data_IF_522757185791
#
_entry.id   IF_522757185791
#
_cell.length_a   1.000
_cell.length_b   1.000
_cell.length_c   1.000
_cell.angle_alpha   90.00
_cell.angle_beta   90.00
_cell.angle_gamma   90.00
#
_symmetry.space_group_name_H-M   'P 1'
#
loop_
_entity.id
_entity.type
_entity.pdbx_description
1 polymer ?
#
# COMPACT_ATOMS: atom_id res chain seq x y z
N UNK A 1 -8.88 2.99 -4.09
CA UNK A 1 -10.02 2.60 -3.14
C UNK A 1 -10.04 2.55 -2.18
N UNK A 2 -10.57 3.56 -1.21
CA UNK A 2 -10.40 3.13 0.53
C UNK A 2 -11.49 2.57 0.49
N UNK A 3 -10.75 1.40 1.54
CA UNK A 3 -11.97 0.44 2.64
C UNK A 3 -11.92 1.06 3.84
N UNK A 4 -13.43 0.66 4.40
CA UNK A 4 -13.66 1.44 5.45
C UNK A 4 -13.87 -0.06 6.50
N UNK A 5 -13.29 -0.19 7.69
CA UNK A 5 -13.23 -1.94 8.71
C UNK A 5 -14.31 -1.24 9.73
N UNK A 6 -15.65 -2.32 9.24
CA UNK A 6 -16.64 -1.93 10.80
C UNK A 6 -16.68 -3.63 11.31
N UNK A 7 -16.17 -4.15 12.43
CA UNK A 7 -16.05 -4.77 13.30
C UNK A 7 -17.87 -5.80 12.54
N UNK A 8 -19.16 -5.29 12.61
CA UNK A 8 -20.06 -5.98 11.94
C UNK A 8 -19.94 -6.48 11.02
N UNK A 9 -19.33 -5.85 9.71
CA UNK A 9 -19.22 -6.02 8.39
C UNK A 9 -17.55 -6.92 8.24
N UNK A 10 -16.96 -7.20 8.92
CA UNK A 10 -15.63 -8.21 8.31
C UNK A 10 -15.48 -8.97 7.84
N UNK A 11 -16.32 -10.53 8.01
CA UNK A 11 -16.67 -11.05 7.20
C UNK A 11 -17.26 -11.04 5.74
N UNK A 12 -18.36 -9.82 5.75
CA UNK A 12 -18.67 -9.21 4.13
C UNK A 12 -17.32 -8.87 3.36
N UNK A 13 -16.59 -7.86 3.94
CA UNK A 13 -15.46 -7.43 3.63
C UNK A 13 -14.41 -8.32 2.75
N UNK A 14 -13.81 -9.13 3.95
CA UNK A 14 -12.69 -10.23 3.81
C UNK A 14 -13.46 -10.88 2.21
N UNK A 15 -14.50 -10.90 2.09
CA UNK A 15 -15.10 -11.86 0.98
C UNK A 15 -15.09 -11.27 -0.50
N UNK A 16 -15.23 -9.74 -0.56
CA UNK A 16 -15.18 -8.59 -1.22
C UNK A 16 -14.08 -8.61 -1.51
N UNK A 17 -12.73 -8.47 -0.89
CA UNK A 17 -11.65 -8.02 -1.08
C UNK A 17 -10.64 -9.19 -1.78
N UNK A 18 -11.09 -10.84 -1.09
CA UNK A 18 -10.44 -11.64 -1.73
C UNK A 18 -11.06 -11.68 -3.40
N UNK A 19 -12.66 -11.78 -3.53
CA UNK A 19 -12.69 -11.52 -5.28
C UNK A 19 -11.68 -10.54 -6.11
N UNK A 20 -11.38 -9.05 -5.29
CA UNK A 20 -10.75 -8.30 -6.29
C UNK A 20 -9.29 -8.54 -6.39
N UNK A 21 -8.70 -8.92 -4.68
CA UNK A 21 -7.47 -9.20 -4.86
C UNK A 21 -7.17 -10.59 -6.00
N UNK A 22 -8.08 -11.55 -6.15
CA UNK A 22 -7.49 -12.59 -7.62
C UNK A 22 -7.44 -11.86 -8.87
N UNK A 23 -7.64 -10.37 -8.87
CA UNK A 23 -7.40 -9.71 -10.42
C UNK A 23 -6.41 -8.45 -9.68
N UNK A 24 -5.55 -8.60 -9.03
CA UNK A 24 -4.72 -7.58 -8.27
C UNK A 24 -3.13 -8.05 -8.58
N UNK A 25 -2.42 -7.21 -9.27
CA UNK A 25 -0.70 -7.25 -9.26
C UNK A 25 0.14 -6.84 -8.52
N UNK A 26 -0.06 -6.27 -7.76
CA UNK A 26 0.54 -4.73 -7.03
C UNK A 26 -0.50 -4.22 -5.61
N UNK A 27 -0.36 -4.49 -4.78
CA UNK A 27 -1.11 -3.30 -3.75
C UNK A 27 -0.31 -2.49 -3.33
N UNK A 28 -1.33 -1.29 -2.98
CA UNK A 28 0.05 -0.25 -2.61
C UNK A 28 -1.29 0.43 -1.45
N UNK A 29 -0.52 0.25 -0.70
CA UNK A 29 -1.51 0.53 0.95
C UNK A 29 -0.87 1.90 0.85
N UNK A 30 -1.38 2.81 1.61
CA UNK A 30 -1.29 4.02 2.55
C UNK A 30 -1.35 4.03 3.52
N UNK A 31 -0.57 4.32 3.97
CA UNK A 31 -0.17 4.42 5.44
C UNK A 31 0.18 5.80 6.02
N UNK A 32 -0.25 6.33 7.57
CA UNK A 32 0.21 7.80 8.11
C UNK A 32 1.48 7.45 8.25
N UNK A 33 2.58 8.03 7.72
CA UNK A 33 3.99 8.53 8.19
C UNK A 33 3.92 8.46 9.46
N UNK A 34 2.99 9.14 10.57
CA UNK A 34 3.24 9.68 11.95
C UNK A 34 3.18 8.34 12.25
N UNK A 35 2.47 7.13 12.23
CA UNK A 35 1.94 6.16 12.83
C UNK A 35 2.02 5.16 12.27
N UNK A 36 2.80 4.85 11.32
CA UNK A 36 2.51 3.69 9.93
C UNK A 36 2.24 2.07 10.85
N UNK A 37 2.24 1.80 11.94
CA UNK A 37 1.78 0.26 12.41
C UNK A 37 0.39 0.35 12.89
N UNK A 38 0.01 1.99 13.34
CA UNK A 38 -1.51 1.51 13.67
C UNK A 38 -2.23 1.72 12.38
N UNK A 39 -1.52 2.28 11.50
CA UNK A 39 -2.29 2.11 9.97
C UNK A 39 -2.62 1.44 9.31
N UNK A 40 -1.57 0.34 9.38
CA UNK A 40 -1.65 -0.56 8.64
C UNK A 40 -2.73 -1.85 8.86
N UNK A 41 -3.63 -2.72 7.81
CA UNK A 41 -4.24 -3.16 7.80
C UNK A 41 -4.02 -4.86 8.05
N UNK A 42 -3.68 -5.37 9.18
CA UNK A 42 -3.73 -7.06 9.05
C UNK A 42 -4.36 -7.68 8.00
N UNK A 43 -5.84 -7.94 7.69
CA UNK A 43 -5.99 -8.05 6.45
C UNK A 43 -6.23 -7.95 5.60
N UNK A 44 -5.39 -7.08 5.08
CA UNK A 44 -4.94 -6.84 3.84
C UNK A 44 -3.44 -7.29 3.67
N UNK A 45 -2.88 -7.78 4.74
CA UNK A 45 -1.46 -8.33 4.74
C UNK A 45 -1.90 -10.37 4.46
N UNK A 46 -2.69 -10.54 5.04
CA UNK A 46 -3.32 -11.79 4.88
C UNK A 46 -3.78 -12.22 3.39
N UNK A 47 -4.47 -11.62 2.71
CA UNK A 47 -5.09 -11.57 1.38
C UNK A 47 -4.24 -11.23 0.54
N UNK A 48 -3.64 -10.56 0.41
CA UNK A 48 -2.20 -9.90 -0.07
C UNK A 48 -1.83 -10.93 -0.96
N UNK A 49 -1.54 -12.18 0.18
CA UNK A 49 -0.47 -12.95 -0.02
C UNK A 49 0.88 -12.64 -0.52
N UNK A 50 1.69 -13.20 -1.75
CA UNK A 50 2.34 -13.42 -2.55
C UNK A 50 2.82 -11.97 -3.21
N UNK A 51 1.21 -11.45 -3.46
CA UNK A 51 1.38 -9.77 -4.18
C UNK A 51 2.37 -9.00 -3.85
N UNK A 52 3.11 -8.50 -4.47
CA UNK A 52 3.97 -7.61 -3.98
C UNK A 52 2.91 -5.94 -3.61
N UNK A 53 3.56 -5.06 -2.24
CA UNK A 53 3.31 -4.47 -1.83
C UNK A 53 3.68 -3.45 -1.83
N UNK A 54 3.61 -1.97 -1.97
CA UNK A 54 4.33 -1.12 -1.85
C UNK A 54 3.67 0.03 -0.76
N UNK A 55 4.37 0.39 0.31
CA UNK A 55 3.92 1.24 1.61
C UNK A 55 4.18 2.18 1.09
N UNK A 56 3.21 3.23 0.94
CA UNK A 56 2.91 4.68 1.34
C UNK A 56 3.14 5.15 1.88
N UNK A 57 4.05 5.89 2.95
CA UNK A 57 3.99 6.75 3.88
C UNK A 57 3.78 7.95 3.40
N UNK A 58 2.93 7.96 4.02
CA UNK A 58 2.00 9.79 3.41
C UNK A 58 1.90 10.47 4.85
N UNK A 59 2.06 11.88 4.44
CA UNK A 59 2.36 12.84 5.36
C UNK A 59 3.57 12.79 6.25
N UNK A 60 4.78 12.44 5.20
CA UNK A 60 6.11 12.35 5.97
C UNK A 60 6.96 13.13 6.23
N UNK A 61 6.60 14.56 5.91
CA UNK A 61 6.82 16.24 6.32
C UNK A 61 6.03 16.51 7.80
N UNK A 62 5.30 15.65 7.98
CA UNK A 62 4.87 15.78 9.42
C UNK A 62 5.07 14.93 10.49
N UNK A 63 6.30 13.54 10.05
CA UNK A 63 6.83 12.87 10.35
C UNK A 63 8.34 13.09 11.15
N UNK A 64 8.98 12.08 11.91
CA UNK A 64 10.25 12.08 12.73
C UNK A 64 10.88 11.35 11.66
N UNK A 65 11.67 12.05 11.10
CA UNK A 65 12.67 11.64 9.49
C UNK A 65 13.57 10.13 10.32
N UNK A 66 14.30 10.41 11.98
CA UNK A 66 14.48 8.98 12.27
C UNK A 66 13.62 8.02 11.85
N UNK A 67 12.42 7.88 12.77
CA UNK A 67 11.45 6.85 13.14
C UNK A 67 10.82 6.49 11.46
N UNK A 68 10.71 7.13 10.70
CA UNK A 68 10.49 7.18 9.02
C UNK A 68 11.38 6.32 8.84
N UNK A 69 13.09 6.46 8.90
CA UNK A 69 13.41 5.36 8.73
C UNK A 69 13.70 3.68 8.72
N UNK A 70 13.40 4.03 10.37
CA UNK A 70 13.24 2.65 10.95
C UNK A 70 12.23 2.19 10.41
N UNK A 71 10.91 2.53 10.11
CA UNK A 71 10.01 2.10 9.95
C UNK A 71 10.17 1.35 8.24
N UNK A 72 10.51 1.92 7.62
CA UNK A 72 10.97 1.87 6.45
C UNK A 72 12.05 0.62 5.84
N UNK A 73 12.85 0.68 6.78
CA UNK A 73 13.90 -0.43 6.96
C UNK A 73 13.14 -1.84 7.33
N UNK A 74 12.15 -1.98 8.56
CA UNK A 74 11.03 -2.68 9.02
C UNK A 74 10.58 -3.34 7.85
N UNK A 75 9.10 -2.55 6.96
CA UNK A 75 8.90 -2.43 5.84
C UNK A 75 9.87 -3.13 4.52
N UNK A 76 10.87 -3.19 4.35
CA UNK A 76 12.11 -3.88 3.45
C UNK A 76 12.07 -5.46 4.13
N UNK A 77 12.26 -5.44 5.10
CA UNK A 77 13.00 -6.66 6.13
C UNK A 77 11.54 -7.69 6.43
N UNK A 78 10.12 -6.79 6.18
CA UNK A 78 8.91 -7.86 5.69
C UNK A 78 8.60 -8.04 4.39
N UNK A 79 9.74 -7.86 3.51
CA UNK A 79 9.26 -7.86 2.48
C UNK A 79 8.65 -7.22 0.75
N UNK A 80 8.28 -5.86 2.02
CA UNK A 80 7.86 -5.36 0.96
C UNK A 80 8.44 -3.66 0.74
N UNK A 81 7.95 -3.01 -0.65
CA UNK A 81 8.79 -1.70 -0.51
C UNK A 81 7.97 -0.66 -0.10
N UNK A 82 9.01 0.30 0.72
CA UNK A 82 8.10 1.55 1.49
C UNK A 82 8.32 2.71 0.76
N UNK A 83 7.78 3.40 0.50
CA UNK A 83 8.39 4.82 -0.22
C UNK A 83 7.04 5.96 0.68
N UNK A 84 8.48 7.29 0.91
CA UNK A 84 8.14 8.49 1.81
C UNK A 84 7.05 9.81 0.66
N UNK A 85 5.86 10.09 0.93
CA UNK A 85 5.10 11.13 0.37
C UNK A 85 4.74 11.97 1.25
N UNK A 86 4.18 13.12 0.56
CA UNK A 86 3.64 14.18 1.22
C UNK A 86 2.36 14.43 -0.12
N UNK A 87 1.26 14.50 0.98
CA UNK A 87 -0.21 14.38 -0.25
C UNK A 87 0.06 16.10 -0.81
N UNK A 88 0.69 16.76 -0.19
CA UNK A 88 0.51 18.34 -1.37
C UNK A 88 1.70 18.00 -2.18
N UNK A 89 2.27 17.36 -2.72
CA UNK A 89 3.40 17.65 -3.74
C UNK A 89 2.73 16.53 -4.97
N UNK A 90 2.46 17.21 -6.20
CA UNK A 90 1.68 16.46 -7.23
C UNK A 90 2.94 15.39 -7.93
N UNK A 91 4.01 15.65 -7.89
CA UNK A 91 5.14 14.59 -8.22
C UNK A 91 5.30 13.38 -7.86
N UNK A 92 4.72 13.31 -6.25
CA UNK A 92 4.68 11.79 -5.22
C UNK A 92 3.89 11.13 -5.80
N UNK A 93 2.80 11.60 -6.63
CA UNK A 93 1.99 10.55 -7.43
C UNK A 93 2.42 9.90 -8.73
N UNK A 94 3.12 10.51 -9.72
CA UNK A 94 4.38 10.27 -10.49
C UNK A 94 5.13 9.15 -10.26
N UNK A 95 5.79 9.75 -9.18
CA UNK A 95 6.36 8.49 -8.38
C UNK A 95 6.12 7.19 -7.93
N UNK A 96 4.93 6.97 -7.49
CA UNK A 96 4.37 6.09 -7.03
C UNK A 96 3.66 5.41 -8.38
N UNK A 97 3.46 5.65 -9.36
CA UNK A 97 3.17 5.05 -10.46
C UNK A 97 4.67 4.94 -11.55
N UNK A 98 5.73 5.33 -11.29
CA UNK A 98 7.12 5.19 -11.92
C UNK A 98 7.53 3.58 -11.29
N UNK A 99 7.36 3.44 -9.72
CA UNK A 99 7.75 2.32 -9.23
C UNK A 99 7.05 0.85 -9.24
N UNK A 100 5.70 1.18 -9.57
CA UNK A 100 4.66 -0.08 -10.30
C UNK A 100 5.50 -1.23 -11.09
N UNK A 101 5.91 -0.26 -11.79
CA UNK A 101 6.63 -1.74 -12.76
C UNK A 101 7.18 -2.34 -12.66
N UNK A 102 8.34 -2.19 -11.97
CA UNK A 102 9.49 -2.61 -11.23
C UNK A 102 9.03 -3.59 -10.46
N UNK A 103 8.07 -3.72 -9.48
CA UNK A 103 7.78 -4.74 -8.53
C UNK A 103 6.78 -6.07 -9.31
N UNK A 104 6.51 -6.17 -10.45
CA UNK A 104 5.89 -7.18 -11.01
C UNK A 104 6.82 -7.36 -12.06
N UNK A 105 8.37 -8.51 -11.59
CA UNK A 105 8.97 -8.97 -12.28
C UNK A 105 8.56 -9.82 -13.63
N UNK A 106 7.75 -10.68 -13.39
CA UNK A 106 7.48 -12.07 -14.20
C UNK A 106 6.27 -11.80 -14.80
N UNK A 107 6.12 -10.84 -15.41
CA UNK A 107 5.23 -9.91 -16.12
C UNK A 107 5.64 -9.16 -17.41
N UNK A 108 4.92 -9.71 -18.79
CA UNK A 108 5.03 -8.91 -20.07
C UNK A 108 4.90 -8.23 -20.02
N UNK A 109 4.95 -6.87 -19.57
CA UNK A 109 3.97 -5.81 -19.77
C UNK A 109 3.69 -5.05 -20.66
N UNK A 110 3.95 -5.33 -22.09
CA UNK A 110 4.07 -4.30 -23.39
C UNK A 110 2.93 -4.83 -23.75
N UNK A 111 1.81 -6.37 -23.40
CA UNK A 111 0.63 -6.67 -23.64
C UNK A 111 -0.66 -6.62 -22.88
N UNK A 112 0.16 -6.18 -21.55
CA UNK A 112 -1.52 -6.11 -20.43
C UNK A 112 -1.06 -5.16 -19.16
N UNK A 113 -2.05 -4.44 -18.82
CA UNK A 113 -2.01 -3.51 -17.65
C UNK A 113 -1.63 -4.25 -16.60
N UNK A 114 -1.14 -3.38 -15.59
CA UNK A 114 -0.84 -3.76 -14.52
C UNK A 114 -2.28 -3.64 -13.75
N UNK A 115 -2.82 -4.21 -12.79
CA UNK A 115 -3.81 -4.12 -11.95
C UNK A 115 -3.35 -3.55 -10.52
N UNK A 116 -3.65 -2.47 -10.13
CA UNK A 116 -3.51 -2.13 -8.60
C UNK A 116 -4.23 -1.70 -8.01
N UNK A 117 -4.40 -2.49 -6.48
CA UNK A 117 -5.35 -1.82 -5.59
C UNK A 117 -5.11 -1.28 -4.32
N UNK A 118 -5.37 0.40 -4.43
CA UNK A 118 -5.06 0.63 -3.99
C UNK A 118 -5.60 0.41 -2.43
N UNK A 119 -5.44 1.06 -1.42
CA UNK A 119 -6.39 0.57 -0.13
C UNK A 119 -5.21 1.91 1.15
N UNK A 120 -6.17 1.76 2.04
CA UNK A 120 -6.03 2.85 2.79
C UNK A 120 -7.10 3.18 4.14
N UNK A 121 -6.76 3.71 5.78
CA UNK A 121 -7.25 3.41 6.30
C UNK A 121 -8.02 4.98 6.16
N UNK A 122 -9.28 5.43 6.96
CA UNK A 122 -10.43 7.13 6.17
C UNK A 122 -8.80 7.57 7.44
N UNK A 123 -8.93 9.17 6.62
CA UNK A 123 -7.58 10.40 6.91
C UNK A 123 -6.79 10.44 6.85
N UNK A 124 -6.02 9.00 6.11
CA UNK A 124 -4.82 8.72 5.71
C UNK A 124 -4.61 9.09 4.10
N UNK A 125 -5.19 9.35 3.37
CA UNK A 125 -5.03 10.44 2.18
C UNK A 125 -5.73 10.70 2.12
#
# INVERSE_FOLDING_TARGET
MSIQWFPGHMHRARKQIALVMAKVDVVIEVLDARLPGYSENPLLRELRGPRPCLKVLNKSDLADPVVTAAWKDFFRDCGTVPMEISATNPADARRILAVVPGLVKARNFIMQPINCLIVGIPNVG
#
